data_IF_603907268707
#
_entry.id   IF_603907268707
#
_cell.length_a   1.000
_cell.length_b   1.000
_cell.length_c   1.000
_cell.angle_alpha   90.00
_cell.angle_beta   90.00
_cell.angle_gamma   90.00
#
_symmetry.space_group_name_H-M   'P 1'
#
loop_
_entity.id
_entity.type
_entity.pdbx_description
1 polymer ?
#
# COMPACT_ATOMS: atom_id res chain seq x y z
N UNK A 1 -8.47 4.61 23.14
CA UNK A 1 -7.26 4.99 22.27
C UNK A 1 -7.91 5.57 20.78
N UNK A 2 -6.94 6.69 20.92
CA UNK A 2 -7.40 7.47 19.65
C UNK A 2 -6.73 7.49 18.45
N UNK A 3 -6.95 6.76 17.11
CA UNK A 3 -5.78 6.24 16.69
C UNK A 3 -6.32 7.04 14.88
N UNK A 4 -5.70 8.42 14.10
CA UNK A 4 -5.66 9.22 13.34
C UNK A 4 -4.78 7.87 12.20
N UNK A 5 -5.84 7.44 11.10
CA UNK A 5 -5.29 6.45 10.12
C UNK A 5 -5.39 7.60 8.65
N UNK A 6 -4.71 7.78 8.30
CA UNK A 6 -4.38 8.60 7.00
C UNK A 6 -4.51 7.57 5.80
N UNK A 7 -4.74 8.01 4.86
CA UNK A 7 -4.84 7.19 3.26
C UNK A 7 -5.95 6.14 3.23
N UNK A 8 -7.22 6.38 4.80
CA UNK A 8 -8.00 5.00 4.92
C UNK A 8 -8.96 4.86 4.30
N UNK A 9 -9.01 5.25 3.16
CA UNK A 9 -10.22 5.58 2.18
C UNK A 9 -9.69 4.26 0.85
N UNK A 10 -7.77 4.01 0.79
CA UNK A 10 -7.78 3.79 0.00
C UNK A 10 -7.64 1.77 -0.22
N UNK A 11 -6.43 1.45 -0.50
CA UNK A 11 -6.03 -0.38 -0.36
C UNK A 11 -6.11 -0.89 0.79
N UNK A 12 -4.88 -0.75 1.93
CA UNK A 12 -4.56 -0.99 2.50
C UNK A 12 -5.11 -0.57 3.85
N UNK A 13 -4.88 0.95 3.79
CA UNK A 13 -5.53 1.73 4.98
C UNK A 13 -7.18 1.48 5.30
N UNK A 14 -8.04 1.07 3.96
CA UNK A 14 -9.32 0.66 4.57
C UNK A 14 -9.41 -0.44 5.34
N UNK A 15 -8.42 -1.79 4.29
CA UNK A 15 -8.29 -3.17 5.43
C UNK A 15 -7.58 -3.06 7.05
N UNK A 16 -7.07 -1.93 6.99
CA UNK A 16 -6.11 -1.74 8.17
C UNK A 16 -7.48 -1.16 9.32
N UNK A 17 -8.50 0.17 8.83
CA UNK A 17 -9.38 0.11 9.75
C UNK A 17 -10.33 -0.66 9.89
N UNK A 18 -10.76 -1.38 9.20
CA UNK A 18 -11.33 -2.84 9.42
C UNK A 18 -11.42 -3.89 10.33
N UNK A 19 -9.54 -4.28 10.30
CA UNK A 19 -9.54 -4.93 11.13
C UNK A 19 -9.03 -4.79 12.40
N UNK A 20 -8.76 -2.57 12.58
CA UNK A 20 -8.91 -2.10 14.32
C UNK A 20 -10.13 -2.03 14.83
N UNK A 21 -11.22 -1.85 14.11
CA UNK A 21 -12.78 -1.26 14.60
C UNK A 21 -12.69 -3.10 14.88
N UNK A 22 -12.61 -3.81 14.27
CA UNK A 22 -13.10 -5.03 14.17
C UNK A 22 -12.22 -6.02 15.72
N UNK A 23 -11.08 -5.64 15.62
CA UNK A 23 -10.12 -6.10 17.04
C UNK A 23 -10.42 -5.51 18.56
N UNK A 24 -10.61 -4.29 18.24
CA UNK A 24 -10.62 -3.31 19.17
C UNK A 24 -12.06 -2.32 19.40
N UNK A 25 -12.59 -2.79 20.26
CA UNK A 25 -14.35 -2.57 19.53
C UNK A 25 -14.13 -0.91 19.93
N UNK A 26 -13.49 -1.05 21.53
CA UNK A 26 -13.25 0.24 22.59
C UNK A 26 -12.21 1.11 21.68
N UNK A 27 -11.54 1.52 20.66
CA UNK A 27 -10.53 2.16 19.93
C UNK A 27 -11.40 2.96 19.03
N UNK A 28 -11.52 4.30 19.15
CA UNK A 28 -11.78 5.26 18.28
C UNK A 28 -10.11 5.61 16.80
N UNK A 29 -11.31 4.79 15.80
CA UNK A 29 -10.41 5.51 13.96
C UNK A 29 -10.68 6.23 13.65
N UNK A 30 -10.05 7.68 14.04
CA UNK A 30 -10.11 8.58 12.49
C UNK A 30 -9.42 8.30 11.18
N UNK A 31 -10.57 8.00 10.45
CA UNK A 31 -9.84 8.17 8.74
C UNK A 31 -9.81 9.44 8.32
N UNK A 32 -8.65 10.11 7.72
CA UNK A 32 -7.97 11.51 7.27
C UNK A 32 -8.02 10.80 5.94
N UNK A 33 -8.86 11.34 5.06
CA UNK A 33 -8.33 10.71 3.22
C UNK A 33 -8.78 12.03 2.21
N UNK A 34 -7.67 12.26 1.35
CA UNK A 34 -8.11 13.56 0.77
C UNK A 34 -9.39 13.36 -0.89
N UNK A 35 -9.77 11.62 -0.84
CA UNK A 35 -10.24 11.02 -1.79
C UNK A 35 -10.03 11.25 -2.86
N UNK A 36 -8.92 11.29 -3.54
CA UNK A 36 -7.64 11.49 -4.81
C UNK A 36 -8.71 10.26 -5.35
N UNK A 37 -7.50 9.97 -6.69
CA UNK A 37 -8.57 8.61 -7.80
C UNK A 37 -8.25 7.48 -7.15
N UNK A 38 -7.33 7.03 -5.74
CA UNK A 38 -7.12 5.79 -5.23
C UNK A 38 -8.51 5.37 -4.08
N UNK A 39 -8.28 6.71 -3.70
CA UNK A 39 -9.35 6.62 -2.41
C UNK A 39 -10.93 6.98 -2.52
N UNK A 40 -11.89 5.82 -2.27
CA UNK A 40 -13.23 5.84 -2.68
C UNK A 40 -13.78 5.69 -1.04
N UNK A 41 -14.74 6.73 -0.74
CA UNK A 41 -15.61 6.37 0.45
C UNK A 41 -16.57 5.00 -0.04
N UNK A 42 -16.59 4.98 -0.91
CA UNK A 42 -17.78 3.74 -0.69
C UNK A 42 -17.02 2.29 -0.02
N UNK A 43 -15.54 2.24 -0.33
CA UNK A 43 -15.09 1.29 0.53
C UNK A 43 -15.09 1.28 1.86
N UNK A 44 -15.16 2.49 2.23
CA UNK A 44 -15.83 2.46 3.80
C UNK A 44 -17.04 2.40 4.39
N UNK A 45 -18.48 2.17 3.39
CA UNK A 45 -19.76 1.70 3.49
C UNK A 45 -19.54 0.80 4.73
N UNK A 46 -19.29 -0.45 5.07
CA UNK A 46 -18.90 -0.97 6.27
C UNK A 46 -18.84 -0.32 7.39
N UNK A 47 -18.45 0.38 7.43
CA UNK A 47 -17.61 1.29 8.92
C UNK A 47 -18.22 2.65 8.77
N UNK A 48 -19.25 3.07 8.37
CA UNK A 48 -19.26 4.40 8.03
C UNK A 48 -20.65 4.57 9.60
N UNK A 49 -21.13 3.60 9.86
CA UNK A 49 -22.16 3.70 10.72
C UNK A 49 -21.80 3.25 12.13
N UNK A 50 -20.32 2.66 12.53
CA UNK A 50 -19.98 2.42 13.84
C UNK A 50 -19.56 3.67 14.33
N UNK A 51 -20.08 3.85 15.54
CA UNK A 51 -19.86 5.40 16.86
C UNK A 51 -18.23 5.24 16.83
N UNK A 52 -17.51 4.75 16.78
CA UNK A 52 -16.18 4.64 16.75
C UNK A 52 -15.02 5.23 15.95
N UNK A 53 -15.99 5.23 14.08
CA UNK A 53 -15.87 5.75 12.93
C UNK A 53 -15.81 7.02 12.95
N UNK A 54 -14.63 7.61 12.34
CA UNK A 54 -14.70 8.93 12.28
C UNK A 54 -14.19 9.34 10.70
N UNK A 55 -14.86 9.63 9.64
CA UNK A 55 -13.92 9.78 8.03
C UNK A 55 -13.95 11.18 8.21
N UNK A 56 -12.93 12.13 8.10
CA UNK A 56 -12.58 13.52 7.31
C UNK A 56 -11.69 13.69 6.46
N UNK A 57 -12.50 14.11 5.30
CA UNK A 57 -12.26 14.83 4.22
C UNK A 57 -11.07 15.83 4.11
N UNK A 58 -9.63 15.56 4.45
CA UNK A 58 -8.50 16.57 4.23
C UNK A 58 -7.45 15.81 3.45
N UNK A 59 -6.24 17.03 3.06
CA UNK A 59 -4.85 16.80 2.88
C UNK A 59 -4.32 16.65 3.75
N UNK A 60 -3.50 15.79 3.97
CA UNK A 60 -2.06 15.56 4.96
C UNK A 60 -1.19 16.82 4.81
N UNK A 61 -1.23 17.66 3.63
CA UNK A 61 -0.08 18.41 3.02
C UNK A 61 -0.90 20.00 3.90
N UNK A 62 -2.48 19.55 3.87
CA UNK A 62 -2.82 21.04 4.82
C UNK A 62 -2.82 20.92 5.95
N UNK A 63 -1.68 21.64 6.27
CA UNK A 63 -1.04 22.14 8.19
C UNK A 63 -2.57 22.31 8.39
N UNK A 64 -3.86 23.68 8.15
CA UNK A 64 -4.57 23.76 9.59
C UNK A 64 -5.60 22.85 9.72
N UNK A 65 -5.76 22.44 8.18
CA UNK A 65 -6.44 21.00 8.70
C UNK A 65 -6.07 19.83 9.55
N UNK A 66 -4.43 19.73 9.04
CA UNK A 66 -4.61 18.53 10.30
C UNK A 66 -4.37 19.29 11.72
N UNK A 67 -3.92 20.11 11.81
CA UNK A 67 -3.82 20.57 13.31
C UNK A 67 -4.82 21.06 14.22
N UNK A 68 -5.99 21.16 13.46
CA UNK A 68 -7.43 21.69 13.73
C UNK A 68 -7.70 19.95 14.28
N UNK A 69 -7.67 19.01 13.48
CA UNK A 69 -7.71 17.28 13.53
C UNK A 69 -7.46 17.14 15.22
N UNK A 70 -5.99 17.31 14.80
CA UNK A 70 -5.43 16.95 16.38
C UNK A 70 -6.12 17.56 17.74
N UNK A 71 -6.51 18.96 17.95
CA UNK A 71 -6.77 19.60 18.77
C UNK A 71 -8.28 18.95 18.96
N UNK A 72 -9.41 18.48 17.95
CA UNK A 72 -10.28 17.68 17.87
C UNK A 72 -10.72 16.57 18.81
N UNK A 73 -9.53 15.80 17.92
CA UNK A 73 -9.77 14.03 18.57
C UNK A 73 -8.51 14.02 19.56
N UNK A 74 -7.56 14.62 19.70
CA UNK A 74 -6.35 13.94 20.43
C UNK A 74 -6.25 12.78 20.26
N UNK A 75 -5.42 12.51 19.15
CA UNK A 75 -5.07 11.09 18.93
C UNK A 75 -3.58 10.49 19.87
N UNK A 76 -3.91 9.55 20.25
CA UNK A 76 -2.93 8.69 20.59
C UNK A 76 -1.66 8.01 19.84
N UNK A 77 -2.17 7.56 18.04
CA UNK A 77 -1.46 7.26 17.45
C UNK A 77 -1.95 7.99 16.15
N UNK A 78 -0.84 8.10 15.00
CA UNK A 78 -0.97 8.09 13.42
C UNK A 78 -0.64 7.06 13.21
N UNK A 79 -0.76 6.26 12.29
CA UNK A 79 -0.41 5.51 11.12
C UNK A 79 -1.05 6.19 10.01
N UNK A 80 0.34 6.42 9.10
CA UNK A 80 0.42 6.72 7.95
C UNK A 80 0.18 6.42 6.52
N UNK A 81 -0.96 5.81 5.75
CA UNK A 81 -1.16 5.45 4.54
C UNK A 81 -0.82 5.67 3.29
N UNK A 82 -1.87 7.40 3.56
CA UNK A 82 -1.20 8.49 2.36
C UNK A 82 -0.22 8.62 1.67
N UNK A 83 -0.66 8.24 0.96
CA UNK A 83 0.93 8.23 -0.40
C UNK A 83 0.49 8.53 -1.70
N UNK A 84 0.83 9.57 -3.00
CA UNK A 84 0.55 8.72 -4.20
C UNK A 84 1.53 7.56 -3.95
N UNK A 85 1.41 6.43 -5.08
CA UNK A 85 1.43 5.03 -4.67
C UNK A 85 1.97 4.24 -6.18
N UNK A 86 1.42 5.18 -7.49
CA UNK A 86 1.40 4.47 -9.01
C UNK A 86 2.26 4.85 -9.60
N UNK A 87 3.68 3.56 -9.63
CA UNK A 87 5.07 4.20 -10.40
C UNK A 87 4.71 5.13 -11.47
N UNK A 88 3.94 4.42 -13.01
CA UNK A 88 3.94 4.91 -13.97
C UNK A 88 3.51 6.56 -13.54
N UNK A 89 2.61 6.81 -13.06
CA UNK A 89 1.97 7.91 -12.62
C UNK A 89 3.29 8.87 -12.20
N UNK A 90 4.28 8.48 -11.36
CA UNK A 90 5.22 9.19 -11.25
C UNK A 90 6.26 9.53 -11.88
N UNK A 91 6.18 8.65 -12.87
CA UNK A 91 6.97 9.01 -13.99
C UNK A 91 6.70 10.13 -14.87
N UNK A 92 5.10 10.21 -14.83
CA UNK A 92 4.90 11.83 -15.81
C UNK A 92 4.69 12.87 -15.03
N UNK A 93 4.70 12.30 -13.70
CA UNK A 93 4.37 13.58 -12.48
C UNK A 93 4.86 13.42 -11.19
N UNK A 94 5.99 13.68 -11.37
CA UNK A 94 7.08 13.33 -9.78
C UNK A 94 6.88 14.15 -8.86
N UNK A 95 6.16 15.64 -9.43
CA UNK A 95 6.13 16.40 -8.41
C UNK A 95 4.74 16.33 -7.60
N UNK A 96 3.92 15.70 -7.69
CA UNK A 96 2.54 15.64 -6.62
C UNK A 96 3.34 14.51 -6.15
N UNK A 97 3.80 13.66 -6.35
CA UNK A 97 4.44 12.51 -5.17
C UNK A 97 5.81 13.11 -4.07
N UNK A 98 6.52 14.06 -4.52
CA UNK A 98 6.94 14.75 -3.09
C UNK A 98 6.01 15.60 -2.67
N UNK A 99 5.19 16.16 -3.27
CA UNK A 99 4.35 17.36 -2.42
C UNK A 99 3.60 16.12 -1.03
N UNK A 100 2.58 14.99 -1.82
CA UNK A 100 1.55 14.32 -1.20
C UNK A 100 3.04 13.08 0.07
N UNK A 101 4.30 12.77 -0.11
CA UNK A 101 4.81 11.79 0.05
C UNK A 101 5.74 12.24 1.00
N UNK A 102 6.47 13.31 0.81
CA UNK A 102 7.48 14.29 1.37
C UNK A 102 6.53 15.15 2.77
N UNK A 103 5.95 16.27 2.16
CA UNK A 103 5.79 17.00 2.53
C UNK A 103 4.44 16.89 3.07
N UNK A 104 3.60 15.89 3.03
CA UNK A 104 2.05 15.49 4.07
C UNK A 104 2.96 14.94 4.76
N UNK A 105 3.97 14.07 5.07
CA UNK A 105 4.66 13.40 6.08
C UNK A 105 5.76 14.34 7.27
N UNK A 106 5.89 15.63 6.45
CA UNK A 106 6.35 16.39 7.35
C UNK A 106 5.54 16.86 8.25
N UNK A 107 3.88 17.56 7.52
CA UNK A 107 3.25 18.19 8.18
C UNK A 107 2.23 17.35 9.12
N UNK A 108 2.35 15.69 8.85
CA UNK A 108 1.93 14.89 10.13
C UNK A 108 2.69 14.47 11.39
N UNK A 109 4.40 14.77 11.13
CA UNK A 109 5.35 14.51 12.18
C UNK A 109 5.49 16.03 12.86
N UNK A 110 4.88 17.21 12.13
CA UNK A 110 5.41 18.50 13.18
C UNK A 110 4.00 18.55 13.74
N UNK A 111 2.55 17.90 13.43
CA UNK A 111 1.40 18.05 14.75
C UNK A 111 1.74 16.80 15.45
N UNK A 112 2.44 16.07 15.04
CA UNK A 112 2.75 14.64 16.20
C UNK A 112 3.45 15.61 17.11
N UNK A 113 4.91 16.05 16.63
CA UNK A 113 5.63 16.29 17.42
C UNK A 113 4.53 17.82 18.63
N UNK A 114 4.05 18.54 18.31
CA UNK A 114 3.28 19.43 18.57
C UNK A 114 1.90 19.17 19.74
N UNK A 115 1.78 18.36 19.53
CA UNK A 115 0.40 17.72 20.63
C UNK A 115 0.79 16.47 21.15
N UNK A 116 2.60 16.10 21.03
CA UNK A 116 2.97 14.90 22.18
C UNK A 116 2.69 13.48 21.22
N UNK A 117 2.09 13.00 20.25
CA UNK A 117 1.72 11.80 20.49
C UNK A 117 2.80 10.58 20.84
N UNK A 118 1.91 9.83 21.00
CA UNK A 118 2.83 8.43 21.58
C UNK A 118 2.90 7.45 20.27
N UNK A 119 2.91 7.46 19.27
CA UNK A 119 3.11 6.79 18.14
C UNK A 119 3.09 6.97 16.63
N UNK A 120 3.74 7.66 15.73
CA UNK A 120 3.56 7.69 14.84
C UNK A 120 4.17 6.49 13.99
N UNK A 121 3.52 5.74 13.17
CA UNK A 121 3.99 4.83 12.26
C UNK A 121 4.05 5.07 10.85
N UNK A 122 4.91 5.12 9.96
CA UNK A 122 4.70 5.73 8.57
C UNK A 122 5.27 3.83 7.32
N UNK A 123 4.18 3.70 6.92
CA UNK A 123 3.72 2.87 6.07
C UNK A 123 4.74 3.62 4.87
N UNK A 124 5.91 2.39 4.33
CA UNK A 124 6.60 2.30 3.30
C UNK A 124 6.73 0.93 2.66
N UNK A 125 7.37 0.83 1.33
CA UNK A 125 7.55 0.24 0.61
C UNK A 125 9.21 -0.80 0.43
N UNK A 126 9.30 -2.04 0.17
CA UNK A 126 10.49 -2.35 -0.03
C UNK A 126 11.51 -1.69 -1.47
N UNK A 127 10.53 -1.33 -2.37
CA UNK A 127 10.98 -0.26 -3.58
C UNK A 127 11.95 0.53 -3.52
N UNK A 128 12.11 1.35 -1.78
CA UNK A 128 13.30 1.99 -1.63
C UNK A 128 14.54 1.37 -1.36
N UNK A 129 14.57 -0.26 -1.53
CA UNK A 129 15.54 -1.07 -1.53
C UNK A 129 16.08 -1.20 -3.33
N UNK A 130 15.42 -0.71 -3.79
CA UNK A 130 16.32 -1.04 -5.71
C UNK A 130 15.62 -2.39 -5.94
N UNK A 131 16.89 -2.93 -6.78
CA UNK A 131 16.52 -4.21 -7.74
C UNK A 131 17.11 -5.39 -7.12
N UNK A 132 16.71 -6.42 -7.02
CA UNK A 132 17.98 -7.42 -7.17
C UNK A 132 17.77 -8.46 -8.44
N UNK A 133 18.71 -9.02 -8.49
CA UNK A 133 18.87 -9.02 -10.14
C UNK A 133 17.89 -11.03 -10.16
N UNK A 134 17.78 -11.38 -11.03
CA UNK A 134 17.31 -12.44 -11.10
C UNK A 134 18.07 -14.49 -10.81
N UNK A 135 19.12 -13.73 -11.23
CA UNK A 135 20.42 -14.57 -10.65
C UNK A 135 20.35 -14.99 -9.53
N UNK A 136 20.30 -14.49 -8.61
CA UNK A 136 20.96 -14.45 -7.30
C UNK A 136 19.57 -14.60 -6.50
N UNK A 137 18.57 -15.91 -6.36
CA UNK A 137 17.50 -15.97 -5.64
C UNK A 137 17.76 -16.45 -4.09
N UNK A 138 19.30 -16.60 -3.72
CA UNK A 138 20.02 -16.03 -2.54
C UNK A 138 20.01 -15.12 -2.11
N UNK A 139 19.67 -13.67 -2.55
CA UNK A 139 19.70 -12.54 -2.35
C UNK A 139 18.21 -11.88 -1.83
N UNK A 140 18.45 -11.04 -0.76
CA UNK A 140 17.55 -11.04 0.53
C UNK A 140 17.59 -9.17 0.72
N UNK A 141 16.52 -8.69 1.07
CA UNK A 141 16.26 -7.05 1.09
C UNK A 141 16.36 -7.00 2.62
N UNK A 142 17.05 -6.78 3.65
CA UNK A 142 16.82 -6.80 5.09
C UNK A 142 16.81 -5.58 5.71
N UNK A 143 16.43 -4.74 6.75
CA UNK A 143 16.43 -3.78 7.06
C UNK A 143 17.76 -2.62 7.07
N UNK A 144 18.54 -3.66 7.14
CA UNK A 144 20.35 -2.70 6.50
C UNK A 144 20.39 -2.50 5.53
N UNK A 145 19.61 -3.35 4.40
CA UNK A 145 20.10 -2.96 2.95
C UNK A 145 20.20 -1.41 2.70
N UNK A 146 21.31 -0.71 1.92
CA UNK A 146 21.38 0.35 1.93
C UNK A 146 20.17 0.82 1.12
N UNK A 147 19.10 2.11 0.61
CA UNK A 147 18.12 2.75 0.35
C UNK A 147 18.62 2.91 -1.32
N UNK A 148 18.51 2.29 -2.25
CA UNK A 148 18.42 2.17 -3.73
C UNK A 148 17.75 2.58 -4.70
N UNK A 149 16.62 3.57 -4.84
CA UNK A 149 15.81 3.84 -5.09
C UNK A 149 15.76 3.49 -7.29
N UNK A 150 15.10 2.90 -7.79
CA UNK A 150 14.39 3.34 -9.36
C UNK A 150 13.82 4.15 -9.89
N UNK A 151 12.78 4.95 -8.91
CA UNK A 151 11.67 5.70 -9.32
C UNK A 151 11.50 6.88 -8.59
N UNK A 152 10.36 7.81 -9.50
CA UNK A 152 10.11 9.10 -8.61
C UNK A 152 9.27 8.68 -7.34
N UNK A 153 8.57 7.85 -7.57
CA UNK A 153 7.47 7.05 -6.32
C UNK A 153 8.49 6.28 -5.23
N UNK A 154 9.55 5.56 -5.64
CA UNK A 154 10.09 4.79 -5.14
C UNK A 154 11.06 5.87 -4.18
N UNK A 155 11.96 6.67 -4.54
CA UNK A 155 12.43 7.93 -4.12
C UNK A 155 11.76 8.97 -2.92
N UNK A 156 10.30 9.16 -3.40
CA UNK A 156 9.54 9.99 -2.41
C UNK A 156 9.16 9.15 -1.14
N UNK A 157 9.02 7.79 -1.34
CA UNK A 157 8.97 6.83 -0.15
C UNK A 157 10.21 6.90 0.77
N UNK A 158 11.40 6.55 0.35
CA UNK A 158 12.52 6.98 0.74
C UNK A 158 12.69 7.93 1.58
N UNK A 159 12.89 9.55 0.72
CA UNK A 159 12.56 10.57 1.20
C UNK A 159 11.97 10.19 2.88
N UNK A 160 10.82 10.15 2.51
CA UNK A 160 9.59 10.09 3.87
C UNK A 160 10.33 9.26 4.44
N UNK A 161 10.90 8.06 4.53
CA UNK A 161 11.35 6.94 5.11
C UNK A 161 12.77 8.10 6.08
N UNK A 162 13.76 8.37 5.70
CA UNK A 162 14.66 9.02 6.11
C UNK A 162 14.34 10.53 7.38
N UNK A 163 13.03 11.19 6.39
CA UNK A 163 12.49 11.97 7.26
C UNK A 163 12.27 12.02 8.85
N UNK A 164 11.45 10.68 8.44
CA UNK A 164 11.08 9.98 9.80
C UNK A 164 11.78 9.64 10.81
N UNK A 165 13.04 9.15 10.63
CA UNK A 165 14.12 8.59 10.89
C UNK A 165 15.12 9.71 11.44
N UNK A 166 14.92 11.09 10.65
CA UNK A 166 15.82 12.12 11.48
C UNK A 166 14.55 12.82 12.27
N UNK A 167 13.48 12.50 12.12
CA UNK A 167 12.40 13.41 13.40
C UNK A 167 12.49 12.43 14.68
N UNK A 168 12.99 11.20 14.30
CA UNK A 168 13.28 10.66 15.93
C UNK A 168 14.48 11.19 16.05
N UNK A 169 15.69 11.12 15.68
CA UNK A 169 16.96 11.46 16.07
C UNK A 169 17.16 12.95 16.35
N UNK A 170 16.26 13.64 15.80
CA UNK A 170 16.43 15.24 16.67
C UNK A 170 15.74 15.83 17.15
N UNK A 171 14.78 14.87 17.60
CA UNK A 171 13.34 15.55 18.35
C UNK A 171 12.68 14.71 19.07
N UNK A 172 13.34 13.08 18.96
CA UNK A 172 12.87 12.36 19.81
C UNK A 172 11.75 11.54 19.77
N UNK A 173 10.96 11.94 18.28
CA UNK A 173 9.56 11.70 18.14
C UNK A 173 9.23 9.89 18.02
N UNK A 174 8.43 9.50 18.71
CA UNK A 174 8.16 7.64 18.89
C UNK A 174 7.91 7.15 17.52
N UNK A 175 8.66 6.81 16.65
CA UNK A 175 8.14 6.46 15.02
C UNK A 175 8.94 5.31 15.13
N UNK A 176 7.84 4.26 14.12
CA UNK A 176 8.31 3.05 13.57
C UNK A 176 7.80 3.34 12.11
N UNK A 177 8.64 2.36 11.25
CA UNK A 177 8.42 2.36 10.05
C UNK A 177 8.20 0.96 9.56
N UNK A 178 7.22 0.94 9.07
CA UNK A 178 7.18 -0.72 7.65
C UNK A 178 7.37 -0.52 6.65
N UNK A 179 8.23 -1.65 5.89
CA UNK A 179 8.66 -1.72 4.42
C UNK A 179 7.83 -3.22 4.30
N UNK A 180 7.10 -3.02 3.02
CA UNK A 180 5.99 -4.19 3.07
C UNK A 180 6.43 -4.58 1.61
N UNK A 181 6.57 -5.74 1.30
CA UNK A 181 6.47 -6.29 -0.19
C UNK A 181 4.75 -6.10 -1.14
N UNK A 182 4.57 -6.60 -2.24
CA UNK A 182 3.63 -5.98 -3.05
C UNK A 182 2.07 -6.77 -2.16
N UNK A 183 1.18 -5.77 -1.77
CA UNK A 183 -0.14 -6.24 -1.43
C UNK A 183 -0.87 -6.88 -2.43
N UNK A 184 -2.22 -7.74 -2.22
CA UNK A 184 -3.19 -8.09 -2.86
C UNK A 184 -4.01 -8.49 -2.14
N UNK A 185 -5.57 -8.49 -2.43
CA UNK A 185 -6.82 -8.40 -1.50
C UNK A 185 -7.81 -7.79 -1.93
N UNK A 186 -8.78 -7.50 -1.03
CA UNK A 186 -10.11 -6.65 -1.03
C UNK A 186 -9.61 -5.27 -1.25
N UNK A 187 -10.63 -4.41 -1.65
CA UNK A 187 -10.63 -3.06 -2.35
C UNK A 187 -8.70 -2.56 -3.07
N UNK A 188 -8.49 -3.51 -3.53
CA UNK A 188 -6.96 -3.61 -4.03
C UNK A 188 -7.81 -2.09 -5.73
N UNK A 189 -7.34 -1.78 -5.67
CA UNK A 189 -7.60 -0.69 -7.10
C UNK A 189 -7.07 -1.12 -8.06
N UNK A 190 -8.31 -0.75 -9.35
CA UNK A 190 -8.24 -1.63 -10.74
C UNK A 190 -6.72 -1.50 -11.67
N UNK A 191 -6.32 -0.24 -11.29
CA UNK A 191 -5.06 0.39 -11.90
C UNK A 191 -3.75 -0.70 -11.53
N UNK A 192 -3.95 -1.80 -10.34
CA UNK A 192 -2.74 -2.72 -10.16
C UNK A 192 -2.50 -3.54 -10.89
N UNK A 193 -1.94 -4.73 -11.24
CA UNK A 193 -1.70 -5.79 -11.70
C UNK A 193 -2.53 -6.89 -11.45
N UNK A 194 -3.01 -7.52 -9.95
CA UNK A 194 -4.00 -8.43 -10.15
C UNK A 194 -5.43 -7.92 -10.25
N UNK A 195 -5.95 -7.10 -9.73
CA UNK A 195 -7.54 -6.25 -9.83
C UNK A 195 -7.54 -6.21 -11.18
N UNK A 196 -6.33 -5.51 -11.92
CA UNK A 196 -6.72 -4.92 -13.53
C UNK A 196 -6.69 -6.24 -14.32
N UNK A 197 -5.77 -7.58 -14.40
CA UNK A 197 -6.24 -8.60 -14.93
C UNK A 197 -7.83 -9.48 -14.46
N UNK A 198 -8.04 -9.26 -13.01
CA UNK A 198 -9.15 -10.08 -13.05
C UNK A 198 -10.52 -8.95 -13.41
N UNK A 199 -10.82 -7.83 -13.54
CA UNK A 199 -11.39 -6.74 -14.22
C UNK A 199 -11.75 -6.92 -15.63
N UNK A 200 -10.10 -6.90 -16.74
CA UNK A 200 -10.28 -7.17 -17.77
C UNK A 200 -10.32 -8.65 -18.25
N UNK A 201 -10.23 -9.62 -17.66
CA UNK A 201 -10.38 -11.48 -18.00
C UNK A 201 -11.72 -11.67 -17.29
N UNK A 202 -12.82 -10.71 -16.59
CA UNK A 202 -14.27 -10.87 -16.57
C UNK A 202 -14.83 -9.92 -17.57
N UNK A 203 -14.55 -9.50 -18.38
CA UNK A 203 -14.90 -8.33 -19.60
C UNK A 203 -14.51 -8.82 -20.93
N UNK A 204 -13.77 -10.24 -20.70
CA UNK A 204 -13.26 -10.38 -22.54
C UNK A 204 -12.14 -9.62 -22.02
N UNK A 205 -11.65 -8.65 -21.82
CA UNK A 205 -10.28 -7.76 -22.84
C UNK A 205 -8.92 -7.87 -22.61
N UNK A 206 -8.07 -7.54 -23.54
CA UNK A 206 -6.93 -7.73 -23.48
C UNK A 206 -6.22 -7.80 -21.84
N UNK A 207 -5.35 -8.42 -22.14
CA UNK A 207 -4.48 -8.67 -20.12
C UNK A 207 -2.96 -7.97 -20.53
N UNK A 208 -3.33 -6.85 -20.28
CA UNK A 208 -1.67 -6.26 -20.61
C UNK A 208 -0.41 -6.63 -19.86
N UNK A 209 0.53 -7.14 -20.20
CA UNK A 209 1.63 -7.82 -19.44
C UNK A 209 3.01 -6.95 -19.87
N UNK A 210 3.80 -6.26 -18.93
CA UNK A 210 5.00 -5.53 -19.32
C UNK A 210 6.27 -6.49 -19.68
N UNK A 211 6.84 -5.49 -20.82
CA UNK A 211 8.02 -6.94 -21.30
C UNK A 211 7.53 -8.41 -21.78
N UNK A 212 8.11 -8.99 -20.98
CA UNK A 212 8.17 -10.66 -21.12
C UNK A 212 7.45 -11.06 -19.87
N UNK A 213 6.99 -10.03 -19.11
CA UNK A 213 6.07 -10.59 -17.54
C UNK A 213 7.13 -11.41 -16.88
N UNK A 214 8.52 -11.37 -16.99
CA UNK A 214 9.37 -12.07 -15.77
C UNK A 214 9.78 -11.59 -14.77
N UNK A 215 9.63 -10.14 -14.79
CA UNK A 215 9.66 -9.32 -13.17
C UNK A 215 9.44 -10.02 -11.59
N UNK A 216 9.75 -10.27 -11.23
CA UNK A 216 9.29 -11.39 -9.64
C UNK A 216 9.46 -10.21 -8.80
N UNK A 217 8.00 -10.19 -7.91
CA UNK A 217 7.61 -9.96 -7.19
C UNK A 217 6.57 -10.73 -5.58
N UNK A 218 7.63 -10.27 -4.52
CA UNK A 218 7.13 -10.81 -3.02
C UNK A 218 5.28 -10.67 -3.03
N UNK A 219 4.47 -11.54 -2.61
CA UNK A 219 3.37 -11.32 -2.99
C UNK A 219 2.50 -11.18 -1.08
N UNK A 220 2.16 -10.48 -0.83
CA UNK A 220 1.56 -10.42 0.69
C UNK A 220 0.17 -10.03 1.01
N UNK A 221 -0.69 -11.09 1.35
CA UNK A 221 -2.05 -10.65 1.78
C UNK A 221 -2.42 -9.87 2.73
N UNK A 222 -3.13 -9.26 2.00
CA UNK A 222 -3.66 -7.11 2.75
C UNK A 222 -4.09 -7.66 4.38
N UNK A 223 -4.87 -8.23 4.56
CA UNK A 223 -5.11 -8.69 5.77
C UNK A 223 -3.89 -9.23 6.96
N UNK A 224 -2.87 -10.43 6.30
CA UNK A 224 -1.55 -9.79 6.77
C UNK A 224 -0.76 -9.02 7.54
N UNK A 225 -0.84 -8.10 6.59
CA UNK A 225 -0.21 -6.85 6.30
C UNK A 225 -0.84 -5.69 7.39
N UNK A 226 -1.89 -5.93 7.55
CA UNK A 226 -2.65 -5.15 8.16
C UNK A 226 -2.38 -5.66 10.09
N UNK A 227 -2.11 -7.29 10.18
CA UNK A 227 -1.98 -7.86 11.25
C UNK A 227 -0.04 -6.99 11.34
N UNK A 228 0.49 -7.02 10.88
CA UNK A 228 1.78 -6.94 10.88
C UNK A 228 2.07 -5.55 11.52
N UNK A 229 1.28 -4.77 10.70
CA UNK A 229 1.04 -3.21 11.12
C UNK A 229 0.74 -3.12 12.69
N UNK A 230 -0.48 -3.81 13.21
CA UNK A 230 -1.33 -3.80 14.61
C UNK A 230 -0.35 -4.38 15.24
N UNK A 231 0.49 -5.16 15.27
CA UNK A 231 1.67 -5.68 16.05
C UNK A 231 2.76 -4.37 16.57
N UNK A 232 3.31 -4.04 15.27
CA UNK A 232 4.48 -2.86 15.27
C UNK A 232 3.99 -1.76 15.98
N UNK A 233 2.64 -1.35 15.80
CA UNK A 233 2.08 -0.08 16.58
C UNK A 233 1.69 -0.08 18.15
N UNK A 234 1.86 -1.28 18.55
CA UNK A 234 1.20 -1.64 19.53
C UNK A 234 2.72 -2.12 20.29
N UNK A 235 3.54 -3.10 20.09
CA UNK A 235 4.84 -3.81 20.33
C UNK A 235 6.26 -3.45 19.78
N UNK A 236 6.57 -2.80 18.81
CA UNK A 236 7.53 -2.52 17.87
C UNK A 236 8.24 -1.72 18.87
N UNK A 237 9.74 -1.58 18.78
CA UNK A 237 10.75 -1.08 19.36
C UNK A 237 10.30 0.55 18.90
N UNK A 238 10.47 1.84 19.08
CA UNK A 238 10.65 2.92 18.91
C UNK A 238 11.97 3.32 18.34
N UNK A 239 11.88 4.24 16.86
CA UNK A 239 13.16 4.27 16.21
C UNK A 239 13.30 3.28 14.99
N UNK A 240 12.57 2.17 15.40
CA UNK A 240 12.89 0.85 14.09
C UNK A 240 12.16 0.84 12.76
N UNK A 241 12.83 -0.45 11.70
CA UNK A 241 12.04 -0.22 10.09
C UNK A 241 11.99 -1.82 10.81
N UNK A 242 11.08 -2.27 10.44
CA UNK A 242 10.38 -3.62 10.38
C UNK A 242 10.35 -3.85 8.63
N UNK A 243 10.30 -4.85 7.96
CA UNK A 243 10.42 -5.55 6.60
C UNK A 243 9.22 -6.15 7.13
N UNK A 244 8.06 -6.21 6.24
CA UNK A 244 7.02 -7.18 5.87
C UNK A 244 6.94 -7.97 4.70
N UNK A 245 7.36 -8.85 4.49
CA UNK A 245 7.33 -10.11 3.40
C UNK A 245 6.37 -10.93 3.17
N UNK A 246 5.76 -11.39 2.25
CA UNK A 246 4.46 -12.19 2.00
C UNK A 246 5.30 -14.51 1.99
N UNK A 247 7.15 -14.01 1.84
CA UNK A 247 7.37 -15.44 1.16
C UNK A 247 7.07 -15.81 0.12
N UNK A 248 5.94 -14.88 -0.92
CA UNK A 248 5.43 -15.58 -2.08
C UNK A 248 6.28 -14.77 -3.20
N UNK A 249 7.61 -15.36 -3.49
CA UNK A 249 7.90 -14.67 -5.00
C UNK A 249 7.35 -15.69 -5.95
N UNK A 250 6.73 -14.71 -7.04
CA UNK A 250 6.07 -14.93 -7.99
C UNK A 250 6.56 -14.07 -9.53
N UNK A 251 6.60 -14.34 -10.80
CA UNK A 251 6.44 -13.98 -11.73
C UNK A 251 5.52 -13.21 -12.04
N UNK A 252 5.19 -12.01 -12.75
CA UNK A 252 3.92 -11.19 -12.92
C UNK A 252 3.60 -12.18 -14.04
N UNK A 253 3.77 -12.48 -15.08
CA UNK A 253 3.47 -13.53 -16.24
C UNK A 253 2.82 -14.91 -15.48
N UNK A 254 3.39 -15.38 -14.48
CA UNK A 254 2.57 -17.31 -14.09
C UNK A 254 1.28 -16.21 -12.78
N UNK A 255 1.78 -15.39 -12.52
CA UNK A 255 0.20 -14.58 -11.89
C UNK A 255 -0.95 -14.36 -13.07
N UNK A 256 -0.78 -13.68 -14.36
CA UNK A 256 -1.57 -13.34 -15.09
C UNK A 256 -2.34 -14.90 -15.47
N UNK A 257 -1.39 -15.71 -15.95
CA UNK A 257 -2.10 -17.06 -16.68
C UNK A 257 -2.38 -18.05 -14.98
N UNK A 258 -2.41 -17.95 -13.89
CA UNK A 258 -3.00 -17.81 -12.45
C UNK A 258 -4.49 -17.47 -12.54
N UNK A 259 -4.49 -16.51 -12.76
CA UNK A 259 -5.89 -15.58 -12.72
C UNK A 259 -6.64 -16.44 -14.36
N UNK A 260 -5.94 -16.41 -15.60
CA UNK A 260 -6.97 -17.13 -16.52
C UNK A 260 -7.60 -18.02 -16.59
N UNK A 261 -6.49 -19.24 -15.10
CA UNK A 261 -6.99 -20.35 -15.28
C UNK A 261 -7.82 -20.49 -14.01
N UNK A 262 -8.23 -19.53 -13.76
CA UNK A 262 -9.38 -19.90 -12.07
C UNK A 262 -10.53 -19.14 -12.30
N UNK A 263 -10.43 -18.04 -13.46
CA UNK A 263 -11.70 -17.55 -13.84
C UNK A 263 -12.10 -18.15 -15.42
N UNK A 264 -11.47 -19.71 -15.62
CA UNK A 264 -12.32 -19.89 -17.02
C UNK A 264 -12.07 -19.31 -18.23
N UNK A 265 -10.79 -18.02 -18.38
CA UNK A 265 -10.27 -17.83 -19.55
C UNK A 265 -9.25 -18.29 -19.87
N UNK A 266 -9.29 -17.91 -21.26
CA UNK A 266 -8.00 -18.46 -22.42
C UNK A 266 -6.84 -17.59 -22.14
N UNK A 267 -5.76 -17.91 -22.16
CA UNK A 267 -4.12 -17.35 -22.22
C UNK A 267 -4.63 -16.20 -23.51
N UNK A 268 -4.94 -16.48 -24.45
CA UNK A 268 -5.05 -15.73 -25.40
C UNK A 268 -5.27 -14.46 -25.64
N UNK A 269 -6.00 -14.23 -23.97
CA UNK A 269 -6.37 -12.85 -23.86
C UNK A 269 -4.94 -12.04 -23.50
N UNK A 270 -3.93 -12.85 -23.26
CA UNK A 270 -2.79 -12.16 -22.39
C UNK A 270 -2.12 -11.30 -23.89
N UNK A 271 -1.83 -9.71 -23.56
CA UNK A 271 -1.07 -9.19 -24.26
C UNK A 271 0.12 -8.51 -24.14
N UNK A 272 1.29 -8.87 -24.61
CA UNK A 272 2.74 -7.73 -24.29
C UNK A 272 3.03 -6.71 -24.99
N UNK A 273 3.00 -5.80 -24.09
CA UNK A 273 3.39 -4.60 -24.20
C UNK A 273 4.56 -3.97 -23.40
N UNK A 274 4.88 -2.87 -24.05
CA UNK A 274 6.44 -2.33 -24.54
C UNK A 274 6.64 -1.92 -22.85
N UNK A 275 7.30 -2.33 -22.17
CA UNK A 275 8.01 -2.36 -20.60
C UNK A 275 8.42 -1.19 -20.49
N UNK A 276 7.64 -0.67 -19.07
CA UNK A 276 8.04 0.28 -18.61
C UNK A 276 9.70 1.05 -18.09
N UNK A 277 9.72 2.29 -18.13
CA UNK A 277 11.07 2.87 -17.77
C UNK A 277 11.20 2.57 -16.41
N UNK A 278 12.66 1.95 -16.15
CA UNK A 278 13.06 1.76 -14.63
C UNK A 278 12.36 0.44 -13.66
N UNK A 279 12.20 -0.19 -14.80
CA UNK A 279 10.85 -1.44 -14.39
C UNK A 279 12.38 -2.67 -13.37
N UNK A 280 12.18 -2.41 -12.31
CA UNK A 280 12.94 -3.34 -11.41
C UNK A 280 12.90 -4.67 -11.44
N UNK A 281 13.77 -5.41 -11.77
CA UNK A 281 13.63 -7.23 -12.14
C UNK A 281 12.79 -8.10 -10.75
N UNK A 282 13.66 -8.03 -9.77
CA UNK A 282 12.78 -8.18 -8.55
C UNK A 282 13.14 -8.33 -7.65
N UNK A 283 11.96 -8.20 -6.84
CA UNK A 283 11.80 -7.53 -4.85
C UNK A 283 11.47 -8.85 -4.30
N UNK A 284 12.49 -9.12 -3.33
CA UNK A 284 12.38 -10.26 -2.34
C UNK A 284 12.58 -9.69 -0.67
N UNK A 285 11.69 -9.89 0.33
CA UNK A 285 12.30 -8.71 1.22
C UNK A 285 12.35 -10.14 2.57
N UNK A 286 13.28 -9.73 3.36
CA UNK A 286 13.55 -10.96 4.48
C UNK A 286 12.48 -10.12 5.84
N UNK A 287 11.56 -10.73 6.10
CA UNK A 287 11.17 -10.81 7.50
C UNK A 287 11.27 -11.36 8.60
N UNK A 288 12.60 -11.88 8.51
CA UNK A 288 12.93 -12.15 9.86
C UNK A 288 12.82 -11.48 11.75
N UNK A 289 13.34 -10.09 11.05
CA UNK A 289 13.52 -9.23 12.04
C UNK A 289 11.98 -8.73 13.21
N UNK A 290 10.89 -8.95 12.14
CA UNK A 290 9.66 -8.91 12.36
C UNK A 290 9.38 -9.84 13.09
N UNK A 291 9.59 -11.14 12.93
CA UNK A 291 9.57 -12.51 12.86
C UNK A 291 9.63 -12.58 14.70
N UNK A 292 11.28 -12.40 14.74
CA UNK A 292 12.43 -12.12 15.83
C UNK A 292 12.04 -11.64 16.84
N UNK A 293 11.28 -10.61 16.94
CA UNK A 293 10.95 -9.28 17.64
C UNK A 293 9.56 -9.44 18.28
N UNK A 294 8.37 -9.29 17.23
CA UNK A 294 7.04 -9.31 17.47
C UNK A 294 6.41 -10.61 17.47
N UNK A 295 7.14 -12.16 16.66
CA UNK A 295 6.48 -13.14 16.21
C UNK A 295 5.53 -13.14 15.08
N UNK A 296 5.34 -12.59 14.17
CA UNK A 296 4.82 -12.37 13.10
C UNK A 296 4.84 -13.10 11.87
N UNK A 297 4.38 -13.54 11.23
CA UNK A 297 4.44 -14.76 9.72
C UNK A 297 3.15 -14.23 9.13
N UNK A 298 3.35 -14.19 7.85
CA UNK A 298 2.18 -14.33 7.16
C UNK A 298 1.78 -15.89 6.62
N UNK A 299 0.29 -15.32 7.11
CA UNK A 299 -0.46 -16.52 7.11
C UNK A 299 -1.33 -17.62 6.11
N UNK A 300 -1.37 -16.32 4.95
CA UNK A 300 -2.22 -16.67 3.94
C UNK A 300 -0.99 -17.11 2.73
N UNK A 301 -1.06 -18.11 2.50
CA UNK A 301 -0.42 -18.93 0.86
C UNK A 301 -0.91 -17.65 -0.03
N UNK A 302 -0.09 -17.63 -1.28
CA UNK A 302 -0.87 -17.15 -2.54
C UNK A 302 -1.91 -18.16 -3.20
N UNK A 303 -1.30 -19.20 -3.22
CA UNK A 303 -2.06 -20.09 -4.04
C UNK A 303 -3.88 -20.08 -2.93
N UNK A 304 -3.64 -19.78 -1.95
CA UNK A 304 -5.55 -19.86 -0.84
C UNK A 304 -5.50 -17.76 -1.36
N UNK A 305 -4.82 -17.24 -1.11
CA UNK A 305 -5.04 -16.16 -0.92
C UNK A 305 -5.66 -14.87 -2.34
N UNK A 306 -5.20 -15.57 -3.35
CA UNK A 306 -5.63 -15.43 -4.91
C UNK A 306 -7.08 -15.74 -5.39
N UNK A 307 -6.93 -17.10 -4.69
CA UNK A 307 -8.84 -17.60 -4.92
C UNK A 307 -9.71 -16.81 -3.75
N UNK A 308 -9.18 -16.46 -3.00
CA UNK A 308 -10.42 -15.25 -2.43
C UNK A 308 -10.16 -14.16 -2.46
N UNK A 309 -9.11 -13.36 -3.11
CA UNK A 309 -9.06 -12.18 -3.99
C UNK A 309 -10.16 -11.95 -5.21
N UNK A 310 -9.73 -13.04 -6.39
CA UNK A 310 -10.94 -13.61 -7.05
C UNK A 310 -12.26 -13.66 -6.51
N UNK A 311 -12.46 -14.44 -5.92
CA UNK A 311 -13.71 -14.25 -5.05
C UNK A 311 -14.56 -13.06 -4.47
N UNK A 312 -13.79 -12.75 -3.98
CA UNK A 312 -14.01 -11.25 -3.63
C UNK A 312 -14.55 -10.17 -4.36
N UNK A 313 -13.87 -10.16 -5.96
CA UNK A 313 -14.29 -9.34 -6.83
C UNK A 313 -15.26 -9.83 -8.04
N UNK A 314 -15.70 -10.93 -7.71
CA UNK A 314 -17.19 -11.50 -8.60
C UNK A 314 -17.82 -11.01 -7.75
N UNK A 315 -17.89 -11.26 -5.96
CA UNK A 315 -19.16 -10.80 -5.14
C UNK A 315 -19.06 -8.98 -5.11
N UNK A 316 -18.21 -8.20 -5.30
CA UNK A 316 -18.22 -6.73 -5.25
C UNK A 316 -17.54 -6.42 -6.58
N UNK A 317 -19.08 -6.91 -8.12
CA UNK A 317 -18.50 -6.52 -9.26
C UNK A 317 -19.49 -5.36 -9.03
N UNK A 318 -20.25 -4.92 -8.33
CA UNK A 318 -20.79 -3.07 -8.37
C UNK A 318 -19.81 -2.25 -8.23
N UNK A 319 -18.88 -2.42 -6.86
CA UNK A 319 -17.70 -1.72 -6.39
C UNK A 319 -16.74 -0.87 -7.14
N UNK A 320 -16.13 -2.06 -7.82
CA UNK A 320 -15.11 -2.07 -8.89
C UNK A 320 -15.23 -1.37 -10.34
N UNK A 321 -16.50 -1.85 -10.75
CA UNK A 321 -17.23 -1.43 -12.07
C UNK A 321 -17.40 0.36 -11.98
N UNK A 322 -18.01 0.52 -11.01
CA UNK A 322 -17.97 2.01 -10.80
C UNK A 322 -16.75 3.11 -10.35
N UNK A 323 -16.02 2.68 -9.62
CA UNK A 323 -14.70 3.02 -9.61
C UNK A 323 -13.73 3.09 -11.58
N UNK A 324 -13.54 2.13 -11.84
CA UNK A 324 -12.95 2.18 -13.31
C UNK A 324 -14.13 2.58 -14.52
N UNK A 325 -14.84 3.31 -14.07
CA UNK A 325 -16.29 4.27 -14.71
C UNK A 325 -15.35 5.46 -14.92
N UNK A 326 -15.49 6.32 -15.80
CA UNK A 326 -15.21 7.74 -16.12
C UNK A 326 -13.42 8.14 -16.29
N UNK A 327 -12.99 9.12 -15.20
CA UNK A 327 -11.42 8.79 -15.12
C UNK A 327 -10.61 7.97 -15.30
N UNK A 328 -10.74 6.84 -14.89
CA UNK A 328 -10.38 5.65 -14.97
C UNK A 328 -9.67 5.36 -16.93
N UNK A 329 -11.03 5.33 -16.84
CA UNK A 329 -11.26 5.03 -18.54
C UNK A 329 -10.38 5.52 -19.50
N UNK A 330 -9.95 6.86 -19.19
CA UNK A 330 -9.29 7.54 -20.10
C UNK A 330 -7.49 7.51 -19.68
N UNK A 331 -7.33 7.23 -18.07
CA UNK A 331 -6.17 6.89 -17.84
C UNK A 331 -5.73 5.30 -18.67
N UNK A 332 -6.42 4.75 -18.49
CA UNK A 332 -6.34 3.25 -18.75
C UNK A 332 -5.86 3.32 -20.47
N UNK A 333 -6.69 4.33 -21.44
CA UNK A 333 -6.69 4.12 -23.05
C UNK A 333 -5.34 4.94 -23.09
N UNK A 334 -4.70 5.64 -22.48
CA UNK A 334 -3.56 6.55 -22.05
C UNK A 334 -2.42 5.65 -22.08
N UNK A 335 -2.12 4.55 -20.82
CA UNK A 335 -1.22 3.83 -20.78
C UNK A 335 -1.10 2.48 -21.52
N UNK A 336 -2.21 1.90 -22.25
CA UNK A 336 -2.16 0.98 -22.85
C UNK A 336 -3.10 0.98 -24.24
N UNK A 337 -3.72 2.34 -24.48
CA UNK A 337 -4.29 2.53 -25.89
C UNK A 337 -3.10 2.88 -27.05
N UNK A 338 -1.81 2.94 -26.83
CA UNK A 338 -1.12 3.22 -27.60
C UNK A 338 0.56 2.74 -27.66
N UNK A 339 0.79 1.37 -26.31
CA UNK A 339 1.66 0.49 -26.48
C UNK A 339 1.63 -1.18 -27.23
#
# INVERSE_FOLDING_TARGET
MNIIVTGGAGFIGSNFVFHMLKKYPDYRIICLDKLTYAGNLSTLEPVMKNPNFRFVKADICDRDAVYKLFEEEHPDMVVNFAAESHVDRSIENPGVFLETNIMGTQVLMDACRKYGIKRYHQVSTDEVYGDLPLDRPDLFFTEETPIHTSSPYSSSKAAADLLVQAYHRTYGLPVTISRCSNNYGPYHFPEKLIPLMIANALNDKPLPVYGEGINVRDWLYVEDHCKAIDLIIHKGKVGEVYNIGGYNEMRNIDIVKLICKELGKPESLITYVTDRKGHDMRYAIDPTKIHNELGWLPETKFADGIVKTIQWYLDNKEWWETIISGEYQNYYEQMYGNR
#
